data_IF_114915004431
#
_entry.id   IF_114915004431
#
_cell.length_a   1.000
_cell.length_b   1.000
_cell.length_c   1.000
_cell.angle_alpha   90.00
_cell.angle_beta   90.00
_cell.angle_gamma   90.00
#
_symmetry.space_group_name_H-M   'P 1'
#
loop_
_entity.id
_entity.type
_entity.pdbx_description
1 polymer ?
#
# COMPACT_ATOMS: atom_id res chain seq x y z
N UNK A 1 76.28 -1.85 -53.49
CA UNK A 1 75.28 -2.05 -52.24
C UNK A 1 75.43 -2.94 -51.37
N UNK A 2 75.82 -2.97 -50.00
CA UNK A 2 75.40 -1.62 -49.40
C UNK A 2 76.65 -1.28 -48.31
N UNK A 3 77.20 -0.36 -47.81
CA UNK A 3 77.76 -0.17 -46.85
C UNK A 3 77.11 0.42 -45.78
N UNK A 4 77.37 -0.24 -45.30
CA UNK A 4 76.65 -0.23 -43.82
C UNK A 4 78.46 0.29 -42.41
N UNK A 5 77.99 1.79 -43.01
CA UNK A 5 79.30 2.73 -41.76
C UNK A 5 78.53 2.16 -40.66
N UNK A 6 78.91 1.23 -39.73
CA UNK A 6 78.92 0.77 -38.27
C UNK A 6 80.18 1.70 -37.82
N UNK A 7 79.60 3.05 -37.43
CA UNK A 7 80.68 3.93 -36.68
C UNK A 7 80.99 3.40 -35.23
N UNK A 8 82.06 2.90 -34.76
CA UNK A 8 81.93 2.36 -33.13
C UNK A 8 82.05 3.69 -32.67
N UNK A 9 80.90 3.52 -31.54
CA UNK A 9 81.26 4.57 -30.44
C UNK A 9 82.43 5.52 -29.95
N UNK A 10 83.11 6.65 -29.76
CA UNK A 10 83.76 7.37 -29.60
C UNK A 10 83.05 7.48 -28.05
N UNK A 11 85.03 6.95 -27.21
CA UNK A 11 84.99 7.08 -25.85
C UNK A 11 84.46 8.89 -25.43
N UNK A 12 84.74 9.97 -26.94
CA UNK A 12 83.86 10.96 -26.34
C UNK A 12 82.16 11.56 -26.32
N UNK A 13 81.77 10.70 -27.14
CA UNK A 13 80.36 10.35 -27.08
C UNK A 13 79.31 9.16 -25.88
N UNK A 14 80.49 9.03 -25.79
CA UNK A 14 79.90 7.82 -24.51
C UNK A 14 79.81 8.62 -23.09
N UNK A 15 81.34 9.51 -23.07
CA UNK A 15 81.53 10.63 -21.84
C UNK A 15 80.27 11.70 -21.94
N UNK A 16 79.87 12.27 -23.33
CA UNK A 16 78.65 13.27 -23.20
C UNK A 16 77.30 12.63 -23.19
N UNK A 17 77.11 11.41 -23.54
CA UNK A 17 75.84 10.76 -23.04
C UNK A 17 75.42 9.81 -21.72
N UNK A 18 76.82 10.20 -20.72
CA UNK A 18 77.18 9.64 -19.62
C UNK A 18 76.50 11.37 -18.36
N UNK A 19 77.19 12.13 -19.44
CA UNK A 19 77.25 13.54 -18.69
C UNK A 19 75.72 14.11 -18.83
N UNK A 20 74.99 14.06 -19.95
CA UNK A 20 73.41 14.45 -20.16
C UNK A 20 72.62 13.74 -19.41
N UNK A 21 72.43 12.69 -19.00
CA UNK A 21 72.00 11.16 -18.73
C UNK A 21 72.16 11.57 -17.03
N UNK A 22 73.31 12.00 -16.77
CA UNK A 22 73.36 12.15 -15.27
C UNK A 22 72.69 13.72 -14.71
N UNK A 23 73.22 15.06 -15.61
CA UNK A 23 71.78 15.78 -15.68
C UNK A 23 70.49 15.87 -15.77
N UNK A 24 70.30 14.66 -16.02
CA UNK A 24 68.85 13.94 -16.55
C UNK A 24 68.26 13.68 -15.42
N UNK A 25 68.83 12.57 -14.49
CA UNK A 25 68.39 11.37 -13.79
C UNK A 25 68.17 12.16 -12.90
N UNK A 26 69.12 13.21 -11.85
CA UNK A 26 68.99 13.63 -11.08
C UNK A 26 67.74 14.58 -10.29
N UNK A 27 67.20 15.25 -11.26
CA UNK A 27 66.13 16.18 -10.83
C UNK A 27 64.66 15.41 -11.13
N UNK A 28 64.67 14.57 -11.84
CA UNK A 28 63.37 13.52 -12.53
C UNK A 28 63.82 12.66 -10.61
N UNK A 29 64.69 12.04 -10.54
CA UNK A 29 64.49 11.05 -9.33
C UNK A 29 64.56 12.27 -7.79
N UNK A 30 64.60 13.22 -7.88
CA UNK A 30 64.40 14.29 -6.81
C UNK A 30 63.08 14.68 -6.85
N UNK A 31 62.30 14.56 -8.14
CA UNK A 31 60.80 15.08 -8.39
C UNK A 31 59.99 13.92 -7.92
N UNK A 32 60.22 12.58 -8.16
CA UNK A 32 60.10 11.28 -8.03
C UNK A 32 59.38 11.10 -6.32
N UNK A 33 61.12 11.29 -5.75
CA UNK A 33 61.01 11.20 -4.39
C UNK A 33 59.92 12.07 -3.36
N UNK A 34 59.39 13.16 -4.26
CA UNK A 34 59.22 14.38 -3.27
C UNK A 34 57.22 13.88 -3.76
N UNK A 35 57.13 13.39 -4.85
CA UNK A 35 55.67 13.27 -5.04
C UNK A 35 55.46 12.04 -4.75
N UNK A 36 56.48 10.84 -4.08
CA UNK A 36 56.10 9.51 -3.23
C UNK A 36 56.21 10.05 -1.92
N UNK A 37 56.87 10.85 -1.44
CA UNK A 37 56.70 11.26 -0.42
C UNK A 37 55.34 11.84 0.39
N UNK A 38 54.64 12.34 -0.64
CA UNK A 38 53.53 13.51 -0.25
C UNK A 38 52.12 12.35 -0.22
N UNK A 39 52.42 11.07 -1.07
CA UNK A 39 51.05 10.52 -1.18
C UNK A 39 51.15 9.59 0.05
N UNK A 40 52.51 8.97 0.47
CA UNK A 40 52.74 8.07 1.81
C UNK A 40 51.59 8.98 3.20
N UNK A 41 52.12 10.62 2.89
CA UNK A 41 51.46 11.56 3.53
C UNK A 41 49.51 11.33 3.82
N UNK A 42 49.22 11.64 2.70
CA UNK A 42 47.57 11.50 1.85
C UNK A 42 47.40 10.24 2.51
N UNK A 43 47.54 9.24 2.51
CA UNK A 43 47.17 8.37 2.85
C UNK A 43 47.18 8.13 4.27
N UNK A 44 48.08 8.16 4.82
CA UNK A 44 48.21 8.51 6.36
C UNK A 44 47.29 9.20 7.08
N UNK A 45 46.80 10.35 6.56
CA UNK A 45 46.03 11.27 7.16
C UNK A 45 45.01 10.73 6.39
N UNK A 46 44.16 10.29 5.38
CA UNK A 46 43.21 9.58 5.15
C UNK A 46 42.90 8.57 6.29
N UNK A 47 43.42 7.81 6.34
CA UNK A 47 43.44 7.07 7.65
C UNK A 47 43.35 7.20 9.21
N UNK A 48 44.09 8.51 9.65
CA UNK A 48 43.50 8.78 10.83
C UNK A 48 42.31 9.94 10.61
N UNK A 49 42.11 10.09 9.89
CA UNK A 49 40.25 10.84 9.47
C UNK A 49 39.51 9.62 9.35
N UNK A 50 39.69 8.84 8.90
CA UNK A 50 38.89 7.57 9.03
C UNK A 50 38.03 7.33 9.91
N UNK A 51 39.68 6.20 10.71
CA UNK A 51 39.15 6.63 12.63
C UNK A 51 38.74 7.23 13.39
N UNK A 52 38.55 8.54 12.85
CA UNK A 52 38.27 9.17 13.92
C UNK A 52 36.97 9.88 13.83
N UNK A 53 36.73 9.92 12.43
CA UNK A 53 34.94 10.13 12.07
C UNK A 53 34.09 8.71 12.04
N UNK A 54 34.61 7.69 12.32
CA UNK A 54 34.22 6.22 12.52
C UNK A 54 33.99 6.49 14.33
N UNK A 55 34.74 6.38 14.81
CA UNK A 55 34.65 6.90 16.10
C UNK A 55 33.33 7.97 16.82
N UNK A 56 33.25 8.93 15.89
CA UNK A 56 32.25 10.14 16.03
C UNK A 56 31.07 9.66 15.40
N UNK A 57 30.95 8.52 14.51
CA UNK A 57 29.54 7.61 13.96
C UNK A 57 29.13 6.58 14.97
N UNK A 58 30.07 5.90 15.82
CA UNK A 58 29.95 4.84 16.74
C UNK A 58 29.19 5.92 18.10
N UNK A 59 29.91 6.97 18.13
CA UNK A 59 29.58 7.89 19.46
C UNK A 59 28.38 8.46 19.68
N UNK A 60 27.96 9.06 18.36
CA UNK A 60 26.58 9.50 17.53
C UNK A 60 25.31 8.31 17.88
N UNK A 61 25.54 6.76 17.17
CA UNK A 61 24.60 5.82 17.85
C UNK A 61 24.68 5.23 19.12
N UNK A 62 26.11 5.77 20.21
CA UNK A 62 25.89 5.17 21.42
C UNK A 62 25.80 5.63 22.32
N UNK A 63 24.78 6.10 22.21
CA UNK A 63 24.54 7.29 22.93
C UNK A 63 25.72 8.25 23.85
N UNK A 64 26.28 9.40 22.95
CA UNK A 64 27.36 9.92 23.07
C UNK A 64 28.42 9.09 24.03
N UNK A 65 28.59 7.65 23.68
CA UNK A 65 30.06 7.58 24.48
C UNK A 65 30.86 6.65 23.02
N UNK A 66 32.07 6.98 23.50
CA UNK A 66 33.48 6.86 22.98
C UNK A 66 33.28 5.52 22.91
N UNK A 67 34.15 5.04 21.46
CA UNK A 67 34.69 3.32 21.65
C UNK A 67 35.04 2.99 22.70
N UNK A 68 35.10 1.65 23.49
CA UNK A 68 35.64 1.04 24.29
C UNK A 68 35.79 2.09 25.61
N UNK A 69 35.35 3.10 25.70
CA UNK A 69 35.25 4.06 26.91
C UNK A 69 35.44 3.52 28.25
N UNK A 70 35.12 2.30 28.57
CA UNK A 70 35.42 1.79 29.95
C UNK A 70 36.80 1.83 29.57
N UNK A 71 37.86 0.74 28.79
CA UNK A 71 38.85 0.89 28.65
C UNK A 71 39.84 2.12 27.80
N UNK A 72 39.29 3.61 28.13
CA UNK A 72 40.04 4.21 27.71
C UNK A 72 40.30 4.82 26.16
N UNK A 73 39.37 4.08 24.93
CA UNK A 73 39.73 4.07 23.93
C UNK A 73 40.86 3.18 23.26
N UNK A 74 41.64 2.73 24.00
CA UNK A 74 42.62 1.61 23.55
C UNK A 74 42.36 0.40 23.17
N UNK A 75 41.28 0.02 22.58
CA UNK A 75 40.71 -1.00 21.82
C UNK A 75 39.59 -0.39 20.99
N UNK A 76 39.27 1.00 20.41
CA UNK A 76 38.59 1.27 19.89
C UNK A 76 38.65 0.62 18.84
N UNK A 77 40.04 0.59 17.76
CA UNK A 77 39.60 0.49 16.38
C UNK A 77 39.24 -1.24 16.26
N UNK A 78 39.15 -1.96 17.11
CA UNK A 78 38.76 -3.08 16.82
C UNK A 78 37.37 -3.31 17.65
N UNK A 79 37.28 -2.84 17.96
CA UNK A 79 36.00 -2.47 18.08
C UNK A 79 34.88 -1.82 17.19
N UNK A 80 35.03 -1.10 16.39
CA UNK A 80 35.09 -0.49 15.28
C UNK A 80 35.14 -0.84 14.02
N UNK A 81 35.79 -1.77 13.53
CA UNK A 81 35.66 -2.52 12.46
C UNK A 81 35.09 -4.37 13.14
N UNK A 82 34.80 -4.67 14.17
CA UNK A 82 33.60 -5.52 14.44
C UNK A 82 32.27 -5.11 14.38
N UNK A 83 32.31 -3.78 15.04
CA UNK A 83 30.54 -3.38 14.33
C UNK A 83 30.63 -3.04 12.88
N UNK A 84 31.46 -2.99 12.38
CA UNK A 84 31.38 -2.20 10.91
C UNK A 84 31.32 -1.05 10.44
N UNK A 85 31.66 -0.16 11.52
CA UNK A 85 32.02 1.41 11.37
C UNK A 85 33.59 1.60 10.50
N UNK A 86 34.63 0.95 10.95
CA UNK A 86 35.72 0.65 10.02
C UNK A 86 36.20 -0.59 9.36
N UNK A 87 36.33 -0.13 7.92
CA UNK A 87 36.68 -1.25 6.46
C UNK A 87 37.88 -0.80 6.28
N UNK A 88 38.37 -1.66 6.30
CA UNK A 88 39.97 -1.96 4.98
C UNK A 88 40.66 -1.06 5.59
N UNK A 89 40.92 -0.91 6.84
CA UNK A 89 41.70 0.17 7.46
C UNK A 89 42.90 -1.26 7.90
N UNK A 90 44.26 -0.89 7.38
CA UNK A 90 45.52 -1.66 7.88
C UNK A 90 46.03 -1.62 9.55
N UNK A 91 46.36 -2.24 10.12
CA UNK A 91 46.60 -2.41 11.82
C UNK A 91 47.97 -1.31 11.53
N UNK A 92 48.65 -1.36 10.48
CA UNK A 92 49.72 -0.27 10.62
C UNK A 92 49.63 0.76 9.74
N UNK A 93 50.44 2.06 10.05
CA UNK A 93 50.13 2.78 8.93
C UNK A 93 51.33 2.71 8.14
N UNK A 94 51.41 3.74 6.93
CA UNK A 94 52.59 3.64 5.93
C UNK A 94 54.01 3.78 6.31
N UNK A 95 53.79 4.06 7.76
CA UNK A 95 55.18 4.40 8.63
C UNK A 95 55.79 2.92 9.04
N UNK A 96 54.96 1.65 8.82
CA UNK A 96 55.13 0.73 9.84
C UNK A 96 55.12 0.80 11.15
N UNK A 97 54.01 1.69 11.69
CA UNK A 97 54.22 2.24 13.08
C UNK A 97 52.03 1.74 13.30
N UNK A 98 52.25 1.44 14.37
CA UNK A 98 50.69 1.01 14.63
C UNK A 98 49.36 2.56 15.18
N UNK A 99 48.44 1.97 14.87
CA UNK A 99 47.81 3.52 14.94
C UNK A 99 47.33 3.14 16.28
N UNK A 100 46.96 4.40 17.55
CA UNK A 100 47.23 4.06 18.61
C UNK A 100 45.46 5.18 19.21
N UNK A 101 44.42 4.72 19.78
CA UNK A 101 43.43 5.11 20.27
C UNK A 101 43.62 5.90 21.57
N UNK A 102 43.00 6.70 22.11
CA UNK A 102 42.92 7.27 23.41
C UNK A 102 41.62 8.19 23.52
N UNK A 103 41.01 8.26 24.75
CA UNK A 103 39.60 9.24 24.85
C UNK A 103 39.86 9.42 26.35
N UNK A 104 39.82 10.71 27.23
CA UNK A 104 39.75 11.40 27.74
C UNK A 104 38.37 11.33 29.02
N UNK A 105 38.11 10.71 30.42
CA UNK A 105 37.31 10.47 31.02
C UNK A 105 36.55 11.62 31.63
N UNK A 106 35.86 12.40 31.24
CA UNK A 106 34.82 13.42 32.45
C UNK A 106 35.08 15.15 31.11
N UNK A 107 34.46 16.14 31.55
CA UNK A 107 33.58 17.03 30.42
C UNK A 107 34.22 17.38 29.22
N UNK A 108 34.36 17.42 28.10
CA UNK A 108 34.88 17.82 26.93
C UNK A 108 35.55 16.64 26.45
N UNK A 109 35.32 15.37 26.76
CA UNK A 109 35.58 13.91 26.37
C UNK A 109 36.17 13.82 24.91
N UNK A 110 37.25 13.88 24.34
CA UNK A 110 38.37 14.00 22.96
C UNK A 110 38.30 12.44 23.29
N UNK A 111 37.93 12.18 21.50
CA UNK A 111 38.60 10.82 20.90
C UNK A 111 40.08 11.29 20.39
N UNK A 112 41.31 10.74 20.42
CA UNK A 112 42.44 11.18 19.90
C UNK A 112 43.08 9.81 19.47
N UNK A 113 43.42 9.92 17.92
CA UNK A 113 44.59 9.22 17.24
C UNK A 113 46.13 9.03 16.84
N UNK A 114 46.74 8.71 17.76
CA UNK A 114 48.63 9.07 17.67
C UNK A 114 48.51 7.84 16.38
N UNK A 115 50.26 8.68 16.14
CA UNK A 115 50.36 7.91 15.07
C UNK A 115 52.15 8.39 14.86
N UNK A 116 52.83 7.64 15.17
CA UNK A 116 54.33 7.79 15.08
C UNK A 116 55.31 7.26 13.31
N UNK A 117 55.40 8.94 13.28
CA UNK A 117 56.14 8.86 12.10
C UNK A 117 57.55 8.61 12.01
N UNK A 118 58.16 8.68 11.06
CA UNK A 118 59.81 8.31 10.84
C UNK A 118 60.39 9.42 11.35
N UNK A 119 60.08 10.63 10.79
CA UNK A 119 61.02 11.64 11.74
C UNK A 119 60.01 13.11 11.47
N UNK A 120 61.14 13.86 13.00
CA UNK A 120 59.76 15.33 13.09
C UNK A 120 59.08 16.00 12.47
N UNK A 121 59.84 16.14 11.48
CA UNK A 121 59.65 16.95 10.32
C UNK A 121 58.63 16.32 9.27
N UNK A 122 58.15 15.09 9.26
CA UNK A 122 56.76 14.94 9.01
C UNK A 122 55.90 14.20 9.54
N UNK A 123 55.77 14.38 10.89
CA UNK A 123 54.97 14.74 12.05
C UNK A 123 54.57 16.24 11.79
N UNK A 124 55.20 17.07 11.74
CA UNK A 124 54.82 18.45 11.72
C UNK A 124 53.78 19.00 10.08
N UNK A 125 54.34 17.98 8.93
CA UNK A 125 53.81 18.07 7.56
C UNK A 125 52.51 17.45 7.43
N UNK A 126 52.20 16.62 8.39
CA UNK A 126 50.70 15.80 9.09
C UNK A 126 50.10 16.70 9.84
N UNK A 127 50.59 17.15 10.63
CA UNK A 127 49.67 17.85 11.77
C UNK A 127 48.97 19.19 11.35
N UNK A 128 50.31 19.94 9.93
CA UNK A 128 49.57 20.69 9.50
C UNK A 128 48.16 21.00 8.52
N UNK A 129 48.31 19.45 8.26
CA UNK A 129 46.77 19.23 7.37
C UNK A 129 45.31 18.60 8.19
N UNK A 130 46.11 18.75 9.96
CA UNK A 130 44.82 18.22 10.51
C UNK A 130 44.62 19.48 11.53
N UNK A 131 42.91 19.72 11.85
CA UNK A 131 42.86 21.07 12.11
C UNK A 131 43.23 21.04 13.63
N UNK A 132 42.80 19.95 14.45
CA UNK A 132 43.03 19.85 15.88
C UNK A 132 44.11 18.30 16.13
N UNK A 133 45.26 18.59 15.70
CA UNK A 133 46.32 17.77 15.91
C UNK A 133 47.15 18.51 16.82
N UNK A 134 47.98 17.58 17.79
CA UNK A 134 49.27 18.06 18.66
C UNK A 134 50.77 17.16 17.48
N UNK A 135 51.66 18.09 18.14
CA UNK A 135 52.82 17.06 17.75
C UNK A 135 53.90 17.14 18.38
N UNK A 136 54.27 15.72 19.10
CA UNK A 136 55.37 15.80 19.88
C UNK A 136 56.64 14.42 19.47
N UNK A 137 57.88 14.92 18.96
CA UNK A 137 58.69 14.53 18.91
C UNK A 137 58.30 14.34 17.07
N UNK A 138 58.52 12.98 16.99
CA UNK A 138 57.74 12.20 15.92
C UNK A 138 56.44 11.65 15.83
N UNK A 139 55.88 11.96 16.79
CA UNK A 139 54.25 11.58 16.78
C UNK A 139 53.59 12.91 16.90
N UNK A 140 52.33 12.39 15.99
CA UNK A 140 51.12 13.48 15.75
C UNK A 140 49.82 12.49 16.18
N UNK A 141 49.19 13.70 17.36
CA UNK A 141 48.19 12.83 17.50
C UNK A 141 46.77 14.08 17.41
N UNK A 142 45.90 13.67 16.95
CA UNK A 142 44.67 14.12 16.19
C UNK A 142 43.22 14.18 17.17
N UNK A 143 42.84 14.66 17.68
CA UNK A 143 42.12 14.70 18.73
C UNK A 143 40.27 15.56 18.13
N UNK A 144 39.40 14.63 18.66
CA UNK A 144 38.16 15.28 18.30
C UNK A 144 36.73 15.27 18.87
N UNK A 145 35.88 16.22 19.10
CA UNK A 145 35.27 16.00 20.13
C UNK A 145 34.03 15.10 19.66
N UNK A 146 33.02 15.04 20.64
CA UNK A 146 31.70 14.36 20.56
C UNK A 146 30.74 15.09 20.00
N UNK A 147 29.95 14.15 19.39
CA UNK A 147 29.38 14.52 18.18
C UNK A 147 28.08 15.53 18.55
N UNK A 148 27.62 15.95 19.37
CA UNK A 148 26.66 16.50 20.49
C UNK A 148 27.41 17.81 20.44
N UNK A 149 28.25 18.32 20.00
CA UNK A 149 28.84 19.84 19.41
C UNK A 149 28.82 20.01 17.90
N UNK A 150 28.01 19.21 17.04
CA UNK A 150 28.30 19.28 15.84
C UNK A 150 27.33 19.41 15.07
N UNK A 151 26.61 20.90 14.26
CA UNK A 151 24.75 21.29 13.96
C UNK A 151 24.40 20.31 13.12
N UNK A 152 25.27 19.26 12.76
CA UNK A 152 23.90 18.33 11.69
C UNK A 152 23.60 16.94 11.87
N UNK A 153 23.64 16.63 13.26
CA UNK A 153 23.23 15.42 13.43
C UNK A 153 21.81 15.68 13.98
N UNK A 154 21.28 17.06 14.17
CA UNK A 154 20.04 17.50 14.66
C UNK A 154 19.13 17.48 13.69
N UNK A 155 19.54 16.71 12.19
CA UNK A 155 17.99 17.22 11.10
C UNK A 155 18.27 15.73 10.53
N UNK A 156 19.14 14.63 11.11
CA UNK A 156 18.39 13.35 10.89
C UNK A 156 17.32 13.02 12.10
N UNK A 157 16.46 11.82 11.36
CA UNK A 157 15.55 11.31 12.15
C UNK A 157 16.64 10.07 13.14
N UNK A 158 16.28 9.83 14.37
CA UNK A 158 17.02 8.72 14.71
C UNK A 158 15.71 7.26 14.14
N UNK A 159 16.02 6.00 13.85
CA UNK A 159 15.61 5.34 14.19
C UNK A 159 14.97 4.12 15.18
N UNK A 160 15.58 5.02 16.50
CA UNK A 160 15.19 4.34 17.61
C UNK A 160 13.26 4.60 18.27
N UNK A 161 13.03 5.91 17.53
CA UNK A 161 12.28 6.88 17.82
C UNK A 161 12.11 7.61 18.97
N UNK A 162 13.23 7.75 19.31
CA UNK A 162 13.82 8.68 20.73
C UNK A 162 13.24 10.03 20.11
N UNK A 163 12.56 10.08 18.81
CA UNK A 163 12.55 11.67 18.32
C UNK A 163 11.40 11.62 17.70
N UNK A 164 10.01 12.06 17.44
CA UNK A 164 9.19 12.28 16.71
C UNK A 164 9.79 13.14 15.67
N UNK A 165 8.84 12.85 14.11
CA UNK A 165 9.23 13.78 13.06
C UNK A 165 8.00 14.94 13.26
N UNK A 166 8.68 16.45 13.38
CA UNK A 166 8.11 17.56 13.38
C UNK A 166 7.14 18.05 11.88
N UNK A 167 7.20 17.33 10.79
CA UNK A 167 6.68 17.59 10.01
C UNK A 167 6.28 16.01 8.74
N UNK A 168 6.14 16.10 7.97
CA UNK A 168 5.62 15.14 6.74
C UNK A 168 6.87 14.65 6.13
N UNK A 169 6.75 12.98 5.90
CA UNK A 169 7.40 12.37 5.24
C UNK A 169 7.22 12.87 3.81
N UNK A 170 8.15 13.24 3.09
CA UNK A 170 8.17 13.38 1.52
C UNK A 170 9.21 12.58 1.34
N UNK A 171 8.72 11.71 0.36
CA UNK A 171 9.78 10.61 -0.25
C UNK A 171 9.89 10.68 -2.04
N UNK A 172 9.28 12.12 -2.06
CA UNK A 172 8.64 11.90 -3.70
C UNK A 172 8.61 10.94 -4.62
N UNK A 173 9.10 10.26 -5.61
CA UNK A 173 9.29 8.91 -6.23
C UNK A 173 10.14 7.85 -5.52
N UNK A 174 10.06 8.22 -4.20
CA UNK A 174 11.13 6.69 -3.44
C UNK A 174 10.05 6.04 -2.68
N UNK A 175 10.08 4.35 -2.86
CA UNK A 175 9.61 3.77 -2.51
C UNK A 175 9.80 2.81 -0.70
N UNK A 176 8.68 2.56 -0.43
CA UNK A 176 9.41 1.67 0.63
C UNK A 176 9.00 0.40 0.44
N UNK A 177 9.81 -0.07 0.78
CA UNK A 177 10.54 -2.17 0.28
C UNK A 177 10.31 -2.43 1.73
N UNK A 178 9.80 -3.65 1.42
CA UNK A 178 10.29 -4.72 3.02
C UNK A 178 9.68 -4.14 4.26
N UNK A 179 8.66 -3.56 4.56
CA UNK A 179 7.74 -3.24 5.72
C UNK A 179 6.69 -4.39 6.08
N UNK A 180 7.45 -4.81 7.42
CA UNK A 180 6.78 -6.09 7.59
C UNK A 180 5.12 -5.46 8.14
N UNK A 181 5.06 -4.06 9.03
CA UNK A 181 3.97 -3.77 9.53
C UNK A 181 3.44 -2.85 9.44
N UNK A 182 2.87 -1.40 9.10
CA UNK A 182 2.12 -0.34 8.90
C UNK A 182 0.96 -0.43 9.91
N UNK A 183 1.04 0.51 10.76
CA UNK A 183 -0.05 1.42 11.59
C UNK A 183 -0.06 2.46 10.96
N UNK A 184 -1.43 3.17 10.33
CA UNK A 184 -1.72 4.36 10.25
C UNK A 184 -3.07 4.70 11.48
N UNK A 185 -3.20 6.79 11.56
CA UNK A 185 -3.99 6.86 12.32
C UNK A 185 -4.40 8.04 11.33
N UNK A 186 -5.70 7.28 11.11
CA UNK A 186 -6.54 8.04 10.20
C UNK A 186 -6.78 7.85 9.33
N UNK A 187 -7.00 8.61 7.72
CA UNK A 187 -7.38 7.80 6.62
C UNK A 187 -6.09 7.53 5.87
N UNK A 188 -6.50 6.80 4.65
CA UNK A 188 -5.12 6.15 3.79
C UNK A 188 -5.95 6.43 2.48
N UNK A 189 -5.04 7.63 1.83
CA UNK A 189 -5.22 8.31 0.27
C UNK A 189 -4.44 7.41 -0.32
N UNK A 190 -5.28 6.62 -1.59
CA UNK A 190 -4.09 5.75 -2.43
C UNK A 190 -5.14 5.41 -4.09
N UNK A 191 -4.67 5.90 -5.51
CA UNK A 191 -4.91 5.60 -6.29
C UNK A 191 -5.11 4.01 -6.41
N UNK A 192 -4.32 3.08 -5.93
CA UNK A 192 -4.82 1.76 -6.28
C UNK A 192 -4.29 0.77 -4.67
N UNK A 193 -5.23 -0.17 -4.20
CA UNK A 193 -4.79 -0.95 -2.85
C UNK A 193 -5.00 -2.55 -3.91
N UNK A 194 -3.53 -2.99 -3.59
CA UNK A 194 -3.52 -4.55 -3.77
C UNK A 194 -3.51 -4.84 -2.52
N UNK A 195 -4.60 -5.58 -2.15
CA UNK A 195 -4.66 -6.31 -1.14
C UNK A 195 -5.62 -7.53 -1.11
N UNK A 196 -5.46 -8.84 -0.37
CA UNK A 196 -6.08 -10.01 -0.50
C UNK A 196 -7.35 -9.99 0.56
N UNK A 197 -7.52 -9.25 1.46
CA UNK A 197 -8.48 -8.78 2.25
C UNK A 197 -8.30 -7.35 3.30
N UNK A 198 -9.58 -6.91 3.41
CA UNK A 198 -9.51 -5.76 4.76
C UNK A 198 -10.76 -6.37 5.20
N UNK A 199 -9.74 -6.22 6.89
CA UNK A 199 -10.85 -6.71 7.99
C UNK A 199 -10.75 -5.22 8.81
N UNK A 200 -11.83 -5.05 9.30
CA UNK A 200 -12.37 -4.44 10.43
C UNK A 200 -11.72 -4.35 11.84
N UNK A 201 -11.39 -3.42 12.23
CA UNK A 201 -9.88 -3.50 12.97
C UNK A 201 -11.06 -4.03 14.35
N UNK A 202 -12.12 -3.19 14.69
CA UNK A 202 -12.33 -3.85 15.96
C UNK A 202 -13.47 -4.88 15.92
N UNK A 203 -13.98 -5.61 14.88
CA UNK A 203 -14.60 -6.97 15.03
C UNK A 203 -14.04 -7.54 13.77
N UNK A 204 -13.15 -8.71 13.64
CA UNK A 204 -12.69 -9.29 13.36
C UNK A 204 -13.55 -10.31 11.96
N UNK A 205 -14.86 -10.23 12.29
CA UNK A 205 -15.70 -10.96 11.26
C UNK A 205 -16.16 -10.15 10.31
N UNK A 206 -16.64 -9.01 10.27
CA UNK A 206 -16.77 -8.17 9.22
C UNK A 206 -15.24 -7.78 8.41
N UNK A 207 -15.40 -8.11 7.46
CA UNK A 207 -14.28 -7.58 6.17
C UNK A 207 -14.81 -7.96 4.62
N UNK A 208 -13.57 -7.55 3.73
CA UNK A 208 -13.51 -7.75 2.42
C UNK A 208 -13.01 -8.49 1.84
N UNK A 209 -13.17 -9.86 1.25
CA UNK A 209 -12.63 -10.54 0.57
C UNK A 209 -12.90 -10.39 -1.00
N UNK A 210 -11.55 -10.28 -1.67
CA UNK A 210 -11.95 -10.27 -3.29
C UNK A 210 -11.31 -12.10 -3.62
N UNK A 211 -10.80 -12.17 -3.08
CA UNK A 211 -10.82 -13.78 -3.35
C UNK A 211 -12.27 -15.15 -3.33
N UNK A 212 -12.67 -14.21 -1.95
CA UNK A 212 -13.95 -15.48 -1.48
C UNK A 212 -14.93 -14.09 -1.60
N UNK A 213 -16.19 -15.06 -0.77
CA UNK A 213 -17.48 -14.39 -0.20
C UNK A 213 -16.86 -13.15 0.89
N UNK A 214 -17.26 -12.05 0.66
CA UNK A 214 -17.40 -10.48 2.02
C UNK A 214 -18.78 -10.75 2.93
N UNK A 215 -17.61 -10.61 4.24
CA UNK A 215 -19.11 -10.03 5.43
C UNK A 215 -19.17 -9.03 5.69
N UNK A 216 -20.11 -8.25 5.12
CA UNK A 216 -20.41 -6.91 5.57
C UNK A 216 -21.61 -6.58 6.55
N UNK A 217 -21.77 -6.03 7.64
CA UNK A 217 -23.05 -5.96 8.41
C UNK A 217 -24.01 -4.71 7.47
N UNK A 218 -23.54 -3.76 6.88
CA UNK A 218 -24.61 -2.73 6.16
C UNK A 218 -23.61 -2.61 4.70
N UNK A 219 -24.33 -2.86 3.44
CA UNK A 219 -23.55 -1.94 2.43
C UNK A 219 -24.70 -0.83 2.04
N UNK A 220 -23.57 0.74 1.72
CA UNK A 220 -25.04 1.38 1.35
C UNK A 220 -24.58 1.72 -0.56
N UNK A 221 -24.89 1.66 -1.00
CA UNK A 221 -24.88 2.10 -2.30
C UNK A 221 -26.16 2.57 -3.43
N UNK A 222 -25.78 3.32 -3.86
CA UNK A 222 -26.96 3.95 -4.81
C UNK A 222 -27.65 3.13 -5.76
N UNK A 223 -26.54 2.39 -6.71
CA UNK A 223 -26.73 1.39 -7.84
C UNK A 223 -25.61 -0.05 -7.56
N UNK A 224 -26.39 -1.11 -7.79
CA UNK A 224 -25.88 -2.26 -7.50
C UNK A 224 -26.41 -3.17 -9.02
N UNK A 225 -24.88 -3.37 -9.58
CA UNK A 225 -25.32 -4.15 -10.98
C UNK A 225 -24.86 -5.77 -10.01
N UNK A 226 -25.49 -6.80 -10.76
CA UNK A 226 -25.03 -7.95 -11.00
C UNK A 226 -25.27 -8.63 -12.50
N UNK A 227 -23.63 -8.86 -12.86
CA UNK A 227 -23.23 -9.04 -13.64
C UNK A 227 -23.68 -10.42 -14.61
N UNK A 228 -24.16 -11.35 -13.43
CA UNK A 228 -24.18 -12.76 -13.73
C UNK A 228 -25.75 -12.66 -14.68
N UNK A 229 -26.07 -13.83 -15.38
CA UNK A 229 -27.07 -14.03 -15.67
C UNK A 229 -27.66 -15.35 -15.40
N UNK A 230 -29.41 -15.58 -14.47
CA UNK A 230 -29.43 -16.65 -14.37
C UNK A 230 -30.92 -17.37 -14.96
N UNK A 231 -31.10 -18.28 -14.89
CA UNK A 231 -32.64 -19.42 -15.52
C UNK A 231 -33.56 -19.12 -14.44
N UNK A 232 -34.73 -19.16 -14.64
CA UNK A 232 -36.08 -19.34 -13.89
C UNK A 232 -36.00 -21.37 -13.63
N UNK A 233 -35.81 -21.68 -12.52
CA UNK A 233 -36.47 -22.59 -12.16
C UNK A 233 -34.75 -23.71 -12.02
N UNK A 234 -33.70 -23.12 -12.23
CA UNK A 234 -32.53 -23.51 -12.02
C UNK A 234 -32.02 -23.84 -10.45
N UNK A 235 -31.09 -24.50 -10.48
CA UNK A 235 -30.42 -24.44 -8.91
C UNK A 235 -29.63 -23.67 -8.48
N UNK A 236 -29.81 -23.29 -7.32
CA UNK A 236 -29.42 -22.27 -6.73
C UNK A 236 -28.74 -22.12 -5.10
N UNK A 237 -28.35 -21.49 -4.54
CA UNK A 237 -27.89 -21.35 -2.99
C UNK A 237 -29.09 -20.78 -2.15
N UNK A 238 -29.84 -20.78 -1.05
CA UNK A 238 -30.93 -20.24 -0.51
C UNK A 238 -30.21 -18.66 -0.20
N UNK A 239 -30.96 -17.33 -0.30
CA UNK A 239 -30.74 -16.49 0.34
C UNK A 239 -30.12 -15.41 -1.14
N UNK A 240 -29.66 -15.92 -1.83
CA UNK A 240 -28.71 -15.55 -3.39
C UNK A 240 -30.10 -14.74 -3.83
N UNK A 241 -29.55 -13.62 -4.19
CA UNK A 241 -30.91 -12.60 -5.39
C UNK A 241 -29.33 -12.94 -6.69
N UNK A 242 -30.32 -12.09 -7.71
CA UNK A 242 -29.34 -12.93 -9.33
C UNK A 242 -30.36 -11.70 -9.94
N UNK A 243 -30.37 -11.92 -11.17
CA UNK A 243 -30.86 -11.59 -12.50
C UNK A 243 -30.98 -12.13 -13.73
N UNK A 244 -32.17 -12.33 -14.42
CA UNK A 244 -32.06 -12.55 -15.79
C UNK A 244 -31.09 -11.90 -16.45
N UNK A 245 -30.99 -12.70 -18.22
CA UNK A 245 -30.55 -11.67 -19.16
C UNK A 245 -31.30 -10.55 -19.35
N UNK A 246 -32.26 -9.94 -19.53
CA UNK A 246 -33.05 -8.92 -19.53
C UNK A 246 -32.64 -8.27 -17.71
N UNK A 247 -32.50 -8.75 -17.06
CA UNK A 247 -32.20 -7.81 -15.93
C UNK A 247 -34.07 -7.69 -15.04
N UNK A 248 -34.37 -9.38 -15.30
CA UNK A 248 -35.66 -9.67 -13.68
C UNK A 248 -35.10 -9.83 -12.94
N UNK A 249 -35.21 -9.36 -11.62
CA UNK A 249 -34.99 -9.82 -10.69
C UNK A 249 -35.19 -11.00 -9.76
N UNK A 250 -34.51 -12.27 -9.61
CA UNK A 250 -34.48 -13.15 -8.95
C UNK A 250 -33.84 -13.60 -7.56
N UNK A 251 -34.66 -14.35 -7.32
CA UNK A 251 -34.30 -15.19 -5.30
C UNK A 251 -34.25 -16.13 -5.41
N UNK A 252 -33.35 -16.63 -4.69
CA UNK A 252 -33.11 -18.21 -4.68
C UNK A 252 -33.97 -18.59 -2.99
N UNK A 253 -34.89 -19.44 -3.82
CA UNK A 253 -36.25 -20.18 -2.72
C UNK A 253 -36.08 -21.56 -2.75
N UNK A 254 -35.89 -22.23 -1.49
CA UNK A 254 -35.80 -23.62 -1.33
C UNK A 254 -34.67 -24.25 -2.69
N UNK A 255 -33.59 -23.64 -2.42
CA UNK A 255 -32.79 -24.08 -3.99
C UNK A 255 -33.38 -24.07 -5.24
N UNK A 256 -34.25 -22.82 -5.86
CA UNK A 256 -34.39 -22.93 -7.14
C UNK A 256 -34.43 -21.20 -7.27
N UNK A 257 -34.27 -20.99 -8.31
CA UNK A 257 -34.10 -19.57 -8.95
C UNK A 257 -35.68 -19.38 -9.17
N UNK A 258 -36.60 -18.22 -8.48
CA UNK A 258 -37.85 -17.95 -8.59
C UNK A 258 -37.26 -16.27 -8.67
N UNK A 259 -38.79 -15.64 -9.24
CA UNK A 259 -39.19 -14.54 -9.94
C UNK A 259 -38.97 -13.36 -8.57
N UNK A 260 -38.51 -12.55 -8.31
CA UNK A 260 -37.80 -11.62 -6.85
C UNK A 260 -39.07 -10.75 -6.90
N UNK A 261 -40.17 -10.64 -6.72
CA UNK A 261 -41.25 -9.55 -6.20
C UNK A 261 -42.50 -10.10 -6.95
N UNK A 262 -43.44 -10.64 -6.20
CA UNK A 262 -44.56 -10.51 -6.61
C UNK A 262 -45.53 -8.59 -6.99
N UNK A 263 -45.37 -8.40 -7.89
CA UNK A 263 -46.57 -7.74 -7.94
C UNK A 263 -48.17 -7.73 -7.87
N UNK A 264 -48.29 -7.83 -6.70
CA UNK A 264 -49.61 -7.87 -6.39
C UNK A 264 -50.45 -6.77 -7.06
N UNK A 265 -51.23 -6.36 -8.02
CA UNK A 265 -52.19 -5.52 -9.00
C UNK A 265 -53.58 -5.42 -8.69
N UNK A 266 -54.03 -4.43 -7.81
CA UNK A 266 -55.49 -4.47 -7.58
C UNK A 266 -56.33 -3.64 -8.59
N UNK A 267 -57.22 -4.57 -9.53
CA UNK A 267 -58.40 -3.38 -9.71
C UNK A 267 -59.45 -3.63 -9.51
N UNK A 268 -60.24 -2.82 -8.38
CA UNK A 268 -61.96 -2.81 -9.03
C UNK A 268 -62.53 -2.22 -9.75
N UNK A 269 -63.82 -2.37 -10.21
CA UNK A 269 -64.59 -1.77 -11.09
C UNK A 269 -66.30 -2.36 -11.13
N UNK A 270 -67.04 -1.35 -12.14
CA UNK A 270 -68.10 -2.29 -12.07
C UNK A 270 -68.15 -2.61 -13.75
N UNK A 271 -69.22 -3.61 -14.14
CA UNK A 271 -69.57 -4.33 -15.70
C UNK A 271 -70.95 -4.92 -15.30
N UNK A 272 -71.53 -4.56 -16.79
CA UNK A 272 -73.08 -4.91 -17.55
C UNK A 272 -72.70 -6.40 -16.91
N UNK A 273 -74.44 -7.09 -16.98
CA UNK A 273 -74.34 -8.08 -17.02
C UNK A 273 -73.92 -8.89 -18.78
N UNK A 274 -72.90 -9.64 -18.68
CA UNK A 274 -72.56 -10.44 -20.46
C UNK A 274 -71.04 -10.22 -20.51
N UNK A 275 -70.64 -8.71 -20.10
CA UNK A 275 -69.74 -7.79 -20.33
C UNK A 275 -68.18 -8.84 -19.53
N UNK A 276 -66.87 -8.99 -20.60
CA UNK A 276 -66.23 -9.27 -19.93
C UNK A 276 -65.37 -8.73 -19.29
N UNK A 277 -64.65 -9.24 -18.31
CA UNK A 277 -63.46 -8.17 -17.46
C UNK A 277 -62.08 -8.46 -18.13
N UNK A 278 -61.39 -7.68 -18.49
CA UNK A 278 -60.12 -8.14 -18.80
C UNK A 278 -58.86 -7.86 -17.50
N UNK A 279 -57.95 -9.23 -18.08
CA UNK A 279 -57.03 -9.03 -16.98
C UNK A 279 -56.14 -7.14 -16.94
N UNK A 280 -55.48 -7.03 -15.22
CA UNK A 280 -54.48 -5.68 -15.72
C UNK A 280 -53.46 -5.84 -16.71
N UNK A 281 -53.25 -4.99 -17.26
CA UNK A 281 -51.92 -4.87 -18.46
C UNK A 281 -50.91 -4.90 -17.88
N UNK A 282 -50.18 -6.06 -18.79
CA UNK A 282 -49.15 -6.87 -18.34
C UNK A 282 -49.32 -8.00 -17.34
N UNK A 283 -50.32 -8.54 -17.32
CA UNK A 283 -51.08 -9.69 -16.65
C UNK A 283 -52.05 -10.74 -17.65
N UNK A 284 -51.44 -11.78 -17.63
CA UNK A 284 -52.80 -12.98 -18.12
C UNK A 284 -54.06 -13.37 -17.64
N UNK A 285 -55.00 -14.04 -17.80
CA UNK A 285 -56.03 -14.42 -17.02
C UNK A 285 -55.99 -15.41 -16.16
N UNK A 286 -54.66 -16.05 -16.12
CA UNK A 286 -54.59 -17.58 -15.08
C UNK A 286 -53.57 -17.04 -13.91
N UNK A 287 -53.18 -15.43 -14.24
CA UNK A 287 -52.21 -15.18 -13.21
C UNK A 287 -53.09 -14.48 -12.18
N UNK A 288 -54.46 -14.33 -12.25
CA UNK A 288 -55.23 -13.19 -11.74
C UNK A 288 -56.42 -13.98 -10.95
N UNK A 289 -57.11 -13.37 -10.09
CA UNK A 289 -58.33 -14.19 -9.74
C UNK A 289 -59.20 -12.70 -9.74
N UNK A 290 -60.38 -13.12 -10.10
CA UNK A 290 -62.15 -12.29 -9.85
C UNK A 290 -62.40 -12.24 -8.39
N UNK A 291 -62.92 -11.38 -8.21
CA UNK A 291 -64.33 -11.31 -6.83
C UNK A 291 -65.36 -10.65 -7.31
N UNK A 292 -66.49 -11.30 -7.38
CA UNK A 292 -67.74 -10.33 -7.75
C UNK A 292 -69.01 -9.94 -6.55
N UNK A 293 -69.04 -8.92 -6.31
CA UNK A 293 -69.97 -8.18 -4.83
C UNK A 293 -71.14 -7.90 -5.94
N UNK A 294 -72.39 -8.26 -4.96
CA UNK A 294 -73.43 -7.38 -5.61
C UNK A 294 -73.73 -6.39 -5.16
N UNK A 295 -74.38 -5.68 -6.43
CA UNK A 295 -74.98 -4.06 -5.73
C UNK A 295 -76.33 -4.34 -5.38
N UNK A 296 -77.21 -3.64 -4.99
CA UNK A 296 -78.49 -4.34 -4.98
C UNK A 296 -78.65 -3.21 -6.23
N UNK A 297 -79.79 -3.68 -6.65
CA UNK A 297 -80.58 -3.42 -7.97
C UNK A 297 -81.36 -2.16 -7.47
N UNK A 298 -81.62 -1.17 -8.15
CA UNK A 298 -82.58 -0.51 -8.31
C UNK A 298 -83.58 -0.58 -9.16
N UNK A 299 -84.70 -0.49 -9.29
CA UNK A 299 -85.91 -0.84 -9.56
C UNK A 299 -86.78 0.47 -9.66
N UNK A 300 -87.71 1.37 -10.69
CA UNK A 300 -87.99 2.28 -11.02
C UNK A 300 -89.04 2.17 -9.85
N UNK A 301 -89.27 1.58 -8.91
CA UNK A 301 -91.07 1.47 -7.77
C UNK A 301 -90.39 0.95 -6.37
N UNK A 302 -89.24 1.67 -5.88
CA UNK A 302 -88.66 1.51 -4.68
C UNK A 302 -88.16 0.33 -4.47
N UNK A 303 -86.92 0.02 -3.20
CA UNK A 303 -86.42 -1.16 -2.68
C UNK A 303 -87.18 -2.25 -2.32
N UNK A 304 -87.95 -3.20 -2.80
CA UNK A 304 -88.45 -4.33 -2.66
C UNK A 304 -87.25 -5.48 -2.46
N UNK A 305 -87.14 -5.65 -0.63
CA UNK A 305 -85.95 -6.72 -0.35
C UNK A 305 -87.04 -8.38 -0.33
N UNK A 306 -86.78 -8.99 -1.89
CA UNK A 306 -86.73 -10.39 -1.76
C UNK A 306 -86.87 -11.21 -3.23
N UNK A 307 -85.70 -11.12 -3.81
CA UNK A 307 -85.55 -12.21 -4.62
C UNK A 307 -83.95 -12.04 -4.98
N UNK A 308 -83.32 -13.74 -4.59
CA UNK A 308 -81.96 -13.84 -4.72
C UNK A 308 -81.09 -13.37 -5.59
N UNK A 309 -80.51 -12.51 -6.00
CA UNK A 309 -79.58 -12.23 -6.71
C UNK A 309 -78.13 -12.71 -6.63
N UNK A 310 -78.19 -13.67 -8.03
CA UNK A 310 -76.78 -14.21 -7.88
C UNK A 310 -75.58 -13.74 -9.25
N UNK A 311 -74.78 -13.79 -8.65
CA UNK A 311 -73.36 -13.82 -9.52
C UNK A 311 -73.28 -14.82 -9.50
N UNK A 312 -71.91 -14.68 -10.99
CA UNK A 312 -71.38 -15.60 -11.38
C UNK A 312 -69.97 -15.39 -12.70
N UNK A 313 -69.41 -15.92 -12.88
CA UNK A 313 -68.29 -15.70 -14.03
C UNK A 313 -68.05 -16.72 -14.73
N UNK A 314 -67.45 -16.84 -16.05
CA UNK A 314 -67.23 -18.07 -16.53
C UNK A 314 -65.90 -17.30 -17.15
N UNK A 315 -64.63 -18.25 -17.19
CA UNK A 315 -63.10 -18.31 -17.71
C UNK A 315 -63.26 -17.99 -19.28
N UNK A 316 -62.85 -16.86 -19.53
CA UNK A 316 -62.42 -17.57 -21.00
C UNK A 316 -61.16 -16.72 -21.52
N UNK A 317 -60.96 -17.11 -22.69
CA UNK A 317 -59.43 -16.85 -23.09
C UNK A 317 -58.68 -15.36 -22.76
N UNK A 318 -59.79 -14.31 -23.10
CA UNK A 318 -59.72 -13.10 -22.89
C UNK A 318 -59.91 -12.50 -21.67
N UNK A 319 -60.45 -12.83 -20.51
CA UNK A 319 -60.76 -12.91 -19.35
C UNK A 319 -62.02 -13.13 -18.89
N UNK A 320 -63.00 -12.72 -17.76
CA UNK A 320 -64.08 -13.18 -17.16
C UNK A 320 -65.15 -12.64 -17.64
N UNK A 321 -65.78 -13.82 -18.23
CA UNK A 321 -67.43 -12.93 -18.80
C UNK A 321 -67.94 -12.98 -17.22
N UNK A 322 -68.65 -12.09 -17.03
CA UNK A 322 -69.54 -12.04 -15.68
C UNK A 322 -70.93 -11.50 -15.84
N UNK A 323 -71.94 -12.23 -15.31
CA UNK A 323 -73.01 -12.38 -15.11
C UNK A 323 -73.82 -12.76 -14.34
N UNK A 324 -75.12 -11.81 -14.26
CA UNK A 324 -75.84 -11.71 -12.79
C UNK A 324 -77.44 -12.09 -13.18
N UNK A 325 -78.17 -12.92 -12.62
CA UNK A 325 -79.33 -13.53 -12.65
C UNK A 325 -80.04 -13.19 -10.83
N UNK A 326 -81.76 -13.23 -11.02
CA UNK A 326 -82.41 -13.36 -10.17
C UNK A 326 -82.44 -14.88 -10.16
N UNK A 327 -82.31 -15.57 -9.17
CA UNK A 327 -82.71 -17.26 -8.48
C UNK A 327 -84.58 -16.80 -8.36
N UNK A 328 -85.01 -17.52 -9.04
CA UNK A 328 -86.81 -17.75 -8.44
C UNK A 328 -86.65 -18.30 -7.50
N UNK A 329 -87.44 -18.50 -6.49
CA UNK A 329 -86.96 -19.55 -5.17
C UNK A 329 -88.14 -20.38 -5.47
N UNK A 330 -88.99 -20.24 -6.46
CA UNK A 330 -89.99 -21.50 -6.83
C UNK A 330 -89.62 -22.51 -7.35
N UNK A 331 -89.14 -22.45 -8.72
CA UNK A 331 -88.23 -23.25 -9.28
C UNK A 331 -86.61 -23.50 -9.52
N UNK A 332 -86.30 -22.75 -8.66
CA UNK A 332 -85.14 -22.67 -8.64
C UNK A 332 -83.73 -21.81 -10.05
N UNK A 333 -84.48 -21.26 -10.88
CA UNK A 333 -83.38 -21.22 -12.30
C UNK A 333 -83.53 -20.27 -11.98
N UNK A 334 -81.43 -20.03 -12.53
CA UNK A 334 -81.56 -18.16 -12.73
C UNK A 334 -82.04 -17.35 -13.81
N UNK A 335 -83.05 -16.68 -13.72
CA UNK A 335 -83.18 -15.60 -14.73
C UNK A 335 -82.16 -14.50 -14.90
N UNK A 336 -81.84 -14.57 -16.13
CA UNK A 336 -80.68 -13.26 -16.86
C UNK A 336 -81.59 -12.12 -16.41
N UNK A 337 -80.74 -11.29 -15.61
CA UNK A 337 -81.16 -9.58 -15.50
C UNK A 337 -80.18 -8.75 -15.76
N UNK A 338 -80.74 -7.39 -16.55
CA UNK A 338 -79.79 -6.63 -16.63
C UNK A 338 -79.24 -5.48 -15.34
N UNK A 339 -78.35 -6.08 -14.94
CA UNK A 339 -77.43 -5.31 -13.65
C UNK A 339 -76.12 -5.00 -13.73
N UNK A 340 -75.76 -4.12 -12.90
CA UNK A 340 -74.63 -4.19 -12.87
C UNK A 340 -73.62 -4.60 -11.75
N UNK A 341 -72.61 -5.50 -11.68
CA UNK A 341 -72.07 -5.97 -11.06
C UNK A 341 -70.92 -5.42 -10.90
N UNK A 342 -70.11 -5.07 -9.50
CA UNK A 342 -69.29 -4.84 -8.59
C UNK A 342 -67.79 -5.71 -8.76
N UNK A 343 -66.99 -5.71 -9.26
CA UNK A 343 -65.97 -6.74 -9.29
C UNK A 343 -64.86 -5.89 -8.38
N UNK A 344 -63.62 -7.35 -7.85
CA UNK A 344 -62.49 -6.79 -7.75
C UNK A 344 -61.48 -8.03 -8.23
N UNK A 345 -60.70 -7.44 -9.33
CA UNK A 345 -59.41 -7.98 -9.80
C UNK A 345 -57.82 -8.23 -8.92
N UNK A 346 -57.17 -9.42 -8.75
CA UNK A 346 -56.04 -9.41 -7.91
C UNK A 346 -55.26 -9.81 -9.04
N UNK A 347 -54.17 -9.72 -9.39
CA UNK A 347 -53.17 -10.25 -10.64
C UNK A 347 -51.93 -10.15 -9.41
N UNK A 348 -50.82 -11.57 -9.41
CA UNK A 348 -50.18 -11.89 -9.00
C UNK A 348 -48.85 -12.47 -10.05
N UNK A 349 -47.83 -12.13 -10.06
CA UNK A 349 -46.61 -12.57 -10.88
C UNK A 349 -45.49 -13.11 -10.16
#
# INVERSE_FOLDING_TARGET
MKNSNETGFTLIELMIGMLIVSILIVPYVYQKQVEFKESLDAITLSEIQDIGTSAQNYAAEQNLSWPDKENQCSSAISLMRNEGYLSGLSDNSVFDTTYKTSCTPSPGSRFSVEVDTKTAAQAEVLASYLASSEVTGNKVSYSLPLPSSIPALEHLLPRDGSRPMTGDLDLGDNNIVNVNNITAKGDLESENIITSKIIDKDDPDYYIDLNNSSHMNNVAMDVASLENSYVLGDTCKTKQIGTTINGELLTCVSGVWTRGGSSVQLKAGTANHGAVVKPIEGFTPDQCVISLSGVPYKNDGGYKRSRHFSHYYNLRADGWQVMAGVRDITDNRLRHTSAVIQYSLVCSS
#
